data_IF_152899795541
#
_entry.id   IF_152899795541
#
_cell.length_a   1.000
_cell.length_b   1.000
_cell.length_c   1.000
_cell.angle_alpha   90.00
_cell.angle_beta   90.00
_cell.angle_gamma   90.00
#
_symmetry.space_group_name_H-M   'P 1'
#
loop_
_entity.id
_entity.type
_entity.pdbx_description
1 polymer ?
#
# COMPACT_ATOMS: atom_id res chain seq x y z
N UNK A 1 5.03 -6.71 5.78
CA UNK A 1 6.27 -5.88 6.12
C UNK A 1 5.30 -4.22 5.92
N UNK A 2 6.14 -3.40 6.84
CA UNK A 2 6.00 -2.45 7.18
C UNK A 2 6.01 -1.54 5.59
N UNK A 3 4.78 -0.92 5.34
CA UNK A 3 4.60 0.02 3.66
C UNK A 3 4.79 1.55 4.42
N UNK A 4 3.50 2.03 4.43
CA UNK A 4 3.11 3.27 4.80
C UNK A 4 3.59 3.59 5.78
N UNK A 5 4.15 5.14 6.02
CA UNK A 5 4.73 5.78 7.09
C UNK A 5 4.29 7.03 7.13
N UNK A 6 4.01 7.89 8.19
CA UNK A 6 4.18 8.88 8.35
C UNK A 6 4.91 9.24 9.74
N UNK A 7 5.79 10.47 9.85
CA UNK A 7 7.26 10.30 10.18
C UNK A 7 6.93 12.20 10.58
N UNK A 8 7.33 12.80 11.86
CA UNK A 8 7.32 13.64 12.41
C UNK A 8 8.30 13.97 13.15
N UNK A 9 8.89 14.80 12.58
CA UNK A 9 10.02 15.31 13.40
C UNK A 9 10.56 16.65 13.72
N UNK A 10 10.78 17.54 14.66
CA UNK A 10 11.13 18.75 14.74
C UNK A 10 12.98 18.86 14.46
N UNK A 11 12.93 20.16 13.82
CA UNK A 11 13.85 20.47 13.12
C UNK A 11 14.81 21.52 14.23
N UNK A 12 15.96 21.57 14.77
CA UNK A 12 16.18 22.65 15.37
C UNK A 12 16.97 23.77 14.43
N UNK A 13 17.77 23.48 13.62
CA UNK A 13 18.06 24.69 12.90
C UNK A 13 17.68 24.75 11.55
N UNK A 14 16.98 25.26 10.86
CA UNK A 14 16.05 24.71 9.77
C UNK A 14 17.31 25.17 8.61
N UNK A 15 18.39 26.51 8.77
CA UNK A 15 18.97 26.31 7.84
C UNK A 15 20.03 25.73 7.45
N UNK A 16 20.44 24.95 8.20
CA UNK A 16 21.37 24.11 8.43
C UNK A 16 20.92 22.67 7.63
N UNK A 17 19.53 22.29 8.40
CA UNK A 17 18.99 20.74 7.80
C UNK A 17 18.69 21.26 6.25
N UNK A 18 18.07 22.29 5.87
CA UNK A 18 17.70 22.60 4.41
C UNK A 18 18.74 22.43 3.21
N UNK A 19 19.88 23.09 3.89
CA UNK A 19 21.43 22.92 3.24
C UNK A 19 21.78 21.59 2.83
N UNK A 20 21.67 20.56 4.16
CA UNK A 20 21.89 19.24 4.42
C UNK A 20 20.88 18.11 3.76
N UNK A 21 20.05 18.21 3.78
CA UNK A 21 18.57 17.62 3.17
C UNK A 21 18.55 17.58 1.61
N UNK A 22 19.66 19.30 1.11
CA UNK A 22 19.15 19.52 -0.20
C UNK A 22 18.07 19.26 -0.63
N UNK A 23 17.02 19.30 -0.73
CA UNK A 23 15.52 19.39 -1.00
C UNK A 23 14.69 20.76 -1.83
N UNK A 24 14.40 20.72 -2.37
CA UNK A 24 13.85 21.89 -3.02
C UNK A 24 12.10 21.98 -2.60
N UNK A 25 12.11 23.31 -1.57
CA UNK A 25 10.75 23.46 -1.25
C UNK A 25 10.06 24.81 -1.70
N UNK A 26 9.07 24.43 -2.16
CA UNK A 26 8.18 25.02 -2.38
C UNK A 26 7.21 26.02 -1.19
N UNK A 27 6.85 27.07 -1.24
CA UNK A 27 6.48 27.80 -0.13
C UNK A 27 5.06 28.48 -1.28
N UNK A 28 3.49 28.66 -0.50
CA UNK A 28 2.35 28.50 -1.30
C UNK A 28 2.80 30.40 -1.00
N UNK A 29 3.16 31.25 -2.48
CA UNK A 29 2.70 32.64 -2.25
C UNK A 29 1.77 33.28 -2.83
N UNK A 30 1.01 34.22 -2.47
CA UNK A 30 -0.48 34.67 -3.15
C UNK A 30 0.47 35.68 -4.59
N UNK A 31 -0.26 35.26 -5.41
CA UNK A 31 -0.04 35.49 -6.97
C UNK A 31 -0.40 36.93 -7.54
N UNK A 32 -1.18 37.75 -6.48
CA UNK A 32 -1.22 39.07 -6.85
C UNK A 32 -0.05 40.37 -5.78
N UNK A 33 -0.35 39.54 -4.57
CA UNK A 33 0.57 40.22 -3.72
C UNK A 33 2.47 39.78 -3.17
N UNK A 34 2.32 38.56 -4.01
CA UNK A 34 3.65 38.09 -3.91
C UNK A 34 3.77 37.67 -2.53
N UNK A 35 2.70 37.74 -1.28
CA UNK A 35 2.97 37.80 -0.32
C UNK A 35 2.70 35.85 0.46
N UNK A 36 3.81 35.79 1.13
CA UNK A 36 3.69 33.88 1.87
C UNK A 36 2.39 33.84 2.48
N UNK A 37 1.50 32.56 1.73
CA UNK A 37 0.29 32.08 2.44
C UNK A 37 0.45 31.11 3.57
N UNK A 38 0.41 32.47 4.40
CA UNK A 38 0.31 31.69 6.47
C UNK A 38 -1.32 31.45 6.96
N UNK A 39 -1.44 30.74 7.86
CA UNK A 39 -2.67 30.50 8.44
C UNK A 39 -2.14 31.46 9.88
N UNK A 40 -2.51 32.18 10.45
CA UNK A 40 -2.64 33.01 11.59
C UNK A 40 -3.83 33.02 12.52
N UNK A 41 -3.56 32.76 13.59
CA UNK A 41 -4.83 32.68 15.15
C UNK A 41 -3.91 33.35 16.27
N UNK A 42 -5.25 34.09 17.33
CA UNK A 42 -5.44 34.33 18.24
C UNK A 42 -4.97 33.09 19.23
N UNK A 43 -3.68 33.24 20.00
CA UNK A 43 -3.53 32.38 21.07
C UNK A 43 -3.22 33.52 22.79
N UNK A 44 -3.47 32.63 23.86
CA UNK A 44 -3.12 33.27 25.16
C UNK A 44 -1.93 34.02 25.15
N UNK A 45 -2.14 35.10 24.94
CA UNK A 45 -0.62 36.37 24.74
C UNK A 45 -0.17 36.82 23.56
N UNK A 46 -1.09 36.69 22.33
CA UNK A 46 0.00 37.00 21.07
C UNK A 46 -1.31 36.39 19.94
N UNK A 47 0.33 36.30 19.28
CA UNK A 47 -0.46 35.39 17.72
C UNK A 47 0.24 34.42 17.31
N UNK A 48 0.10 33.40 17.06
CA UNK A 48 0.50 32.15 16.07
C UNK A 48 0.19 31.94 14.58
N UNK A 49 1.31 32.52 13.77
CA UNK A 49 1.03 32.27 12.84
C UNK A 49 1.91 31.23 12.00
N UNK A 50 1.40 30.06 11.29
CA UNK A 50 1.82 28.92 10.40
C UNK A 50 1.86 29.32 8.92
N UNK A 51 2.73 28.98 8.18
CA UNK A 51 3.37 28.36 6.93
C UNK A 51 4.12 27.08 6.96
N UNK A 52 3.68 26.61 5.62
CA UNK A 52 3.55 25.36 5.02
C UNK A 52 4.39 25.31 3.99
N UNK A 53 5.48 24.75 4.10
CA UNK A 53 6.21 24.28 3.06
C UNK A 53 6.12 23.10 2.13
N UNK A 54 6.51 22.64 0.85
CA UNK A 54 6.56 21.66 0.23
C UNK A 54 7.13 21.34 -0.48
N UNK A 55 7.80 19.79 -0.44
CA UNK A 55 8.89 19.42 -1.80
C UNK A 55 8.66 17.84 -1.36
N UNK A 56 9.70 17.27 -2.11
CA UNK A 56 9.48 15.45 -2.38
C UNK A 56 10.90 15.26 -1.71
N UNK A 57 11.25 14.33 -1.45
CA UNK A 57 12.37 13.32 -1.35
C UNK A 57 11.97 12.17 -1.60
N UNK A 58 12.32 11.93 -3.22
CA UNK A 58 12.16 10.67 -4.16
C UNK A 58 10.73 10.90 -3.93
N UNK A 59 10.31 9.56 -4.19
CA UNK A 59 8.76 9.20 -3.31
C UNK A 59 7.90 9.86 -2.32
N UNK A 60 8.78 10.22 -1.17
CA UNK A 60 7.70 10.71 -0.13
C UNK A 60 7.27 12.08 -0.28
N UNK A 61 6.52 12.84 0.36
CA UNK A 61 5.67 14.40 0.76
C UNK A 61 6.86 14.43 1.73
N UNK A 62 7.64 15.25 1.44
CA UNK A 62 7.73 16.50 2.69
C UNK A 62 7.20 17.73 2.97
N UNK A 63 6.76 17.74 4.23
CA UNK A 63 6.45 19.29 4.32
C UNK A 63 6.66 19.92 5.91
N UNK A 64 7.22 21.14 5.15
CA UNK A 64 7.73 21.48 6.63
C UNK A 64 6.59 22.91 6.97
N UNK A 65 5.97 22.69 8.05
CA UNK A 65 5.40 23.55 9.59
C UNK A 65 6.41 24.55 10.31
N UNK A 66 6.62 25.32 9.38
CA UNK A 66 7.26 26.57 10.23
C UNK A 66 5.55 27.35 11.29
N UNK A 67 5.88 27.62 12.39
CA UNK A 67 5.41 27.90 13.68
C UNK A 67 6.06 29.46 14.28
N UNK A 68 5.80 30.35 13.82
CA UNK A 68 6.35 31.74 14.63
C UNK A 68 4.63 32.12 15.65
N UNK A 69 5.09 32.12 17.47
CA UNK A 69 4.72 32.59 18.27
C UNK A 69 5.42 33.78 18.11
N UNK A 70 4.10 35.20 18.21
CA UNK A 70 4.53 36.55 18.83
C UNK A 70 3.94 36.39 19.82
N UNK A 71 4.93 36.85 20.69
CA UNK A 71 3.52 37.00 22.30
C UNK A 71 3.84 38.66 22.33
N UNK A 72 2.96 39.40 23.42
CA UNK A 72 2.28 40.95 23.49
C UNK A 72 3.30 41.62 23.89
N UNK A 73 4.43 40.67 24.53
CA UNK A 73 6.00 41.69 25.09
C UNK A 73 6.93 41.31 23.76
N UNK A 74 6.61 41.32 22.45
CA UNK A 74 6.96 41.71 21.39
C UNK A 74 8.10 40.05 21.42
N UNK A 75 8.43 39.17 22.19
CA UNK A 75 9.02 38.05 22.16
C UNK A 75 8.33 37.38 21.10
N UNK A 76 9.30 36.87 20.27
CA UNK A 76 9.26 35.92 18.91
C UNK A 76 9.79 34.41 19.34
N UNK A 77 9.22 33.64 18.72
CA UNK A 77 9.33 31.98 18.99
C UNK A 77 9.33 31.88 17.53
N UNK A 78 10.21 31.04 16.82
CA UNK A 78 10.00 30.46 15.64
C UNK A 78 10.44 29.21 15.89
N UNK A 79 9.61 28.15 15.47
CA UNK A 79 10.06 26.76 15.00
C UNK A 79 9.42 25.92 13.90
N UNK A 80 10.01 24.66 13.78
CA UNK A 80 10.19 24.43 12.40
C UNK A 80 10.19 22.37 12.78
N UNK A 81 8.74 21.72 11.79
CA UNK A 81 8.60 20.82 12.24
C UNK A 81 8.19 20.05 11.19
N UNK A 82 8.93 18.92 10.57
CA UNK A 82 9.13 18.19 9.20
C UNK A 82 8.15 17.04 9.38
N UNK A 83 7.72 16.82 8.46
CA UNK A 83 6.22 15.85 8.56
C UNK A 83 6.55 15.32 7.13
N UNK A 84 7.26 13.47 7.19
CA UNK A 84 7.73 12.96 6.13
C UNK A 84 6.54 11.96 5.93
N UNK A 85 5.39 11.84 4.80
CA UNK A 85 4.42 11.22 4.26
C UNK A 85 4.62 10.11 3.09
N UNK A 86 4.58 8.37 2.87
CA UNK A 86 4.67 8.04 2.06
C UNK A 86 4.99 6.66 2.19
N UNK A 87 5.55 5.13 1.35
CA UNK A 87 5.80 4.04 1.66
C UNK A 87 7.18 3.92 0.97
N UNK A 88 7.61 2.96 2.04
CA UNK A 88 9.06 2.73 2.56
C UNK A 88 9.24 1.38 1.33
N UNK A 89 8.11 0.55 0.90
CA UNK A 89 7.95 -0.57 -0.03
C UNK A 89 7.99 -0.07 -1.61
N UNK A 90 6.94 1.08 -1.56
CA UNK A 90 7.02 2.30 -2.98
C UNK A 90 8.45 2.62 -3.35
N UNK A 91 9.04 3.34 -2.33
CA UNK A 91 10.26 3.95 -2.46
C UNK A 91 11.53 3.19 -2.65
N UNK A 92 11.71 2.07 -1.85
CA UNK A 92 12.67 1.07 -2.66
C UNK A 92 12.52 0.23 -3.74
N UNK A 93 11.68 0.32 -3.99
CA UNK A 93 11.06 -0.57 -5.71
C UNK A 93 10.58 0.65 -7.21
N UNK A 94 10.71 1.51 -6.72
CA UNK A 94 10.32 3.09 -7.55
C UNK A 94 9.11 2.90 -7.94
N UNK A 95 8.17 2.49 -7.18
CA UNK A 95 6.85 2.70 -7.00
C UNK A 95 6.01 1.10 -7.12
N UNK A 96 6.90 -0.02 -7.39
CA UNK A 96 6.49 -1.35 -6.93
C UNK A 96 6.13 -1.79 -5.10
N UNK A 97 5.08 -2.05 -5.03
CA UNK A 97 5.05 -2.82 -3.39
C UNK A 97 4.26 -3.94 -3.56
N UNK A 98 4.05 -4.69 -4.38
CA UNK A 98 3.80 -6.26 -4.67
C UNK A 98 5.17 -6.81 -4.37
N UNK A 99 6.23 -6.92 -4.31
CA UNK A 99 7.69 -7.27 -4.22
C UNK A 99 8.31 -7.58 -3.05
N UNK A 100 8.82 -8.72 -2.50
CA UNK A 100 8.93 -8.86 -1.14
C UNK A 100 10.04 -7.85 -0.75
N UNK A 101 9.41 -7.03 0.28
CA UNK A 101 10.06 -6.11 1.14
C UNK A 101 10.55 -7.03 1.96
N UNK A 102 11.59 -7.32 1.98
CA UNK A 102 12.70 -7.71 3.13
C UNK A 102 13.29 -6.86 4.46
N UNK A 103 13.49 -7.55 5.56
CA UNK A 103 14.41 -6.88 6.88
C UNK A 103 15.32 -5.87 6.02
N UNK A 104 15.71 -6.63 5.32
CA UNK A 104 17.22 -5.87 5.15
C UNK A 104 17.12 -4.75 4.12
N UNK A 105 15.94 -4.80 3.02
CA UNK A 105 15.40 -3.71 2.41
C UNK A 105 14.47 -2.71 3.11
N UNK A 106 14.05 -2.99 4.25
CA UNK A 106 13.27 -1.78 5.58
C UNK A 106 14.83 -0.98 6.00
N UNK A 107 15.51 -1.82 6.28
CA UNK A 107 17.02 -1.27 7.35
C UNK A 107 17.65 -0.51 6.12
N UNK A 108 17.73 -0.89 4.76
CA UNK A 108 18.39 -0.05 3.91
C UNK A 108 17.43 1.50 3.84
N UNK A 109 16.57 1.47 3.75
CA UNK A 109 15.13 2.53 3.30
C UNK A 109 15.19 3.23 4.67
N UNK A 110 14.85 2.48 5.92
CA UNK A 110 15.06 3.47 7.35
C UNK A 110 16.84 4.43 6.83
N UNK A 111 17.66 3.50 6.67
CA UNK A 111 18.79 4.63 6.95
C UNK A 111 18.89 5.49 5.86
N UNK A 112 18.68 5.30 4.20
CA UNK A 112 18.32 6.51 3.40
C UNK A 112 17.59 7.64 4.00
N UNK A 113 16.11 7.12 4.61
CA UNK A 113 16.00 8.13 5.20
C UNK A 113 16.59 9.32 6.32
N UNK A 114 17.41 8.48 7.36
CA UNK A 114 17.83 9.09 7.97
C UNK A 114 18.44 9.88 7.97
N UNK A 115 19.72 9.22 6.89
CA UNK A 115 21.02 10.33 6.36
C UNK A 115 19.90 11.57 5.45
N UNK A 116 19.33 10.99 4.28
CA UNK A 116 18.85 12.06 3.35
C UNK A 116 18.07 13.27 3.63
N UNK A 117 17.33 12.80 4.71
CA UNK A 117 16.89 13.81 5.50
C UNK A 117 16.92 14.36 6.83
N UNK A 118 18.62 14.39 7.15
CA UNK A 118 19.20 14.08 8.83
C UNK A 118 18.49 13.76 9.70
N UNK A 119 17.69 12.72 9.91
CA UNK A 119 16.68 12.85 10.89
C UNK A 119 17.79 12.09 12.18
N UNK A 120 17.16 12.07 13.77
CA UNK A 120 17.90 11.72 14.33
C UNK A 120 17.00 10.47 14.94
N UNK A 121 17.42 9.01 15.65
CA UNK A 121 16.62 7.79 15.57
C UNK A 121 15.31 8.36 16.36
N UNK A 122 15.19 9.14 17.38
CA UNK A 122 13.95 10.25 17.98
C UNK A 122 12.86 10.65 17.26
N UNK A 123 12.88 10.57 15.97
CA UNK A 123 11.85 11.05 15.03
C UNK A 123 10.63 10.18 15.55
N UNK A 124 9.34 10.79 15.33
CA UNK A 124 7.96 10.40 15.77
C UNK A 124 7.48 9.72 14.73
N UNK A 125 7.06 8.79 15.37
CA UNK A 125 6.11 7.93 13.77
C UNK A 125 4.17 8.50 14.37
N UNK A 126 3.92 8.89 13.30
CA UNK A 126 2.43 9.07 13.44
C UNK A 126 1.11 8.49 12.93
N UNK A 127 2.26 7.74 11.87
CA UNK A 127 1.01 6.80 11.07
C UNK A 127 1.76 5.24 10.70
N UNK A 128 1.18 4.62 10.48
CA UNK A 128 2.63 3.32 10.08
C UNK A 128 1.36 2.35 9.62
N UNK A 129 1.59 1.72 8.23
CA UNK A 129 1.12 0.28 7.65
C UNK A 129 1.75 -0.71 7.75
N UNK A 130 1.01 -1.70 8.66
CA UNK A 130 1.79 -2.84 8.29
C UNK A 130 0.66 -4.04 7.88
N UNK A 131 1.46 -4.86 6.66
CA UNK A 131 0.66 -5.81 5.72
C UNK A 131 1.62 -7.14 5.60
N UNK A 132 0.87 -8.06 5.06
CA UNK A 132 1.42 -8.95 3.93
C UNK A 132 0.90 -9.10 2.76
N UNK A 133 1.92 -9.47 1.79
CA UNK A 133 1.19 -9.78 0.28
C UNK A 133 0.81 -11.71 0.33
N UNK A 134 -0.28 -12.22 -0.17
CA UNK A 134 -0.49 -13.70 -0.16
C UNK A 134 -0.69 -14.05 -1.08
N UNK A 135 -0.41 -15.50 -1.64
CA UNK A 135 -0.27 -15.76 -2.80
C UNK A 135 -1.73 -16.87 -2.49
N UNK A 136 -2.92 -16.30 -3.38
CA UNK A 136 -4.11 -17.65 -3.73
C UNK A 136 -4.17 -18.43 -4.93
N UNK A 137 -4.88 -19.36 -4.23
CA UNK A 137 -4.88 -20.21 -5.76
C UNK A 137 -6.25 -19.62 -6.26
N UNK A 138 -7.29 -18.88 -6.08
CA UNK A 138 -8.37 -18.41 -6.45
C UNK A 138 -8.26 -17.30 -6.97
N UNK A 139 -9.27 -16.45 -7.70
CA UNK A 139 -9.26 -14.87 -7.84
C UNK A 139 -9.58 -14.27 -6.76
N UNK A 140 -8.80 -13.51 -6.37
CA UNK A 140 -8.69 -12.58 -4.86
C UNK A 140 -9.98 -11.82 -4.92
N UNK A 141 -10.70 -11.01 -5.89
CA UNK A 141 -11.43 -10.41 -5.83
C UNK A 141 -13.00 -11.25 -5.38
N UNK A 142 -12.93 -12.47 -6.14
CA UNK A 142 -14.18 -12.75 -6.19
C UNK A 142 -14.31 -13.70 -5.17
N UNK A 143 -12.89 -14.40 -4.20
CA UNK A 143 -12.75 -14.63 -2.88
C UNK A 143 -13.31 -13.82 -1.66
N UNK A 144 -12.99 -12.45 -2.28
CA UNK A 144 -13.75 -11.75 -0.38
C UNK A 144 -14.88 -11.05 -1.07
N UNK A 145 -15.15 -11.23 -2.52
CA UNK A 145 -16.92 -10.90 -2.47
C UNK A 145 -17.77 -11.93 -1.72
N UNK A 146 -17.25 -13.06 -2.01
CA UNK A 146 -17.91 -13.66 -1.74
C UNK A 146 -17.76 -14.87 -0.15
N UNK A 147 -16.78 -14.50 0.81
CA UNK A 147 -16.73 -15.16 1.77
C UNK A 147 -15.98 -13.97 2.75
N UNK A 148 -15.87 -12.52 2.65
CA UNK A 148 -15.72 -11.21 3.74
C UNK A 148 -16.77 -10.93 4.27
N UNK A 149 -16.90 -11.14 5.45
CA UNK A 149 -18.65 -10.92 5.84
C UNK A 149 -18.28 -9.17 7.12
N UNK A 150 -17.66 -9.38 7.77
CA UNK A 150 -16.89 -8.27 8.70
C UNK A 150 -16.31 -8.59 9.43
N UNK A 151 -15.20 -7.23 10.29
CA UNK A 151 -14.50 -7.39 10.70
C UNK A 151 -15.06 -6.74 12.50
N UNK A 152 -14.89 -7.09 13.87
CA UNK A 152 -15.29 -6.79 15.34
C UNK A 152 -16.63 -6.34 14.67
N UNK A 153 -17.34 -6.69 14.01
CA UNK A 153 -18.72 -6.69 13.72
C UNK A 153 -19.39 -5.44 13.09
N UNK A 154 -18.29 -4.89 13.13
CA UNK A 154 -18.02 -3.57 11.74
C UNK A 154 -18.22 -4.70 10.24
N UNK A 155 -19.02 -3.57 9.54
CA UNK A 155 -18.97 -4.00 7.95
C UNK A 155 -17.67 -3.44 7.17
N UNK A 156 -17.78 -4.07 6.11
CA UNK A 156 -16.70 -3.74 5.09
C UNK A 156 -17.13 -2.99 3.92
N UNK A 157 -16.64 -1.54 4.16
CA UNK A 157 -16.68 -0.98 2.56
C UNK A 157 -15.68 -1.63 1.57
N UNK A 158 -16.32 -0.77 0.11
CA UNK A 158 -15.61 -0.77 -1.02
C UNK A 158 -14.62 -0.32 -0.61
N UNK A 159 -12.95 -0.87 -1.07
CA UNK A 159 -12.07 -0.24 -1.02
C UNK A 159 -11.70 0.05 -1.97
N UNK A 160 -11.27 1.90 -2.27
CA UNK A 160 -11.08 2.26 -3.87
C UNK A 160 -12.09 2.01 -5.04
N UNK A 161 -13.13 2.55 -4.96
CA UNK A 161 -14.09 2.08 -6.21
C UNK A 161 -13.90 2.96 -7.68
N UNK A 162 -14.59 2.59 -8.27
CA UNK A 162 -14.12 3.34 -9.75
C UNK A 162 -15.73 3.98 -9.79
N UNK A 163 -15.88 4.88 -10.81
CA UNK A 163 -17.12 5.37 -11.27
C UNK A 163 -18.07 4.41 -11.89
N UNK A 164 -17.98 3.02 -11.86
CA UNK A 164 -18.70 2.05 -12.11
C UNK A 164 -19.20 1.30 -10.46
N UNK A 165 -18.41 1.41 -9.97
CA UNK A 165 -18.44 0.81 -8.56
C UNK A 165 -17.13 -0.59 -8.22
N UNK A 166 -16.74 -0.87 -9.65
CA UNK A 166 -15.60 -1.69 -9.43
C UNK A 166 -14.54 -1.08 -8.46
N UNK A 167 -14.11 -1.97 -7.43
CA UNK A 167 -13.28 -1.92 -6.08
C UNK A 167 -12.37 -3.06 -6.26
N UNK A 168 -11.01 -2.75 -5.96
CA UNK A 168 -9.72 -3.51 -5.33
C UNK A 168 -10.25 -4.34 -4.17
N UNK A 169 -10.94 -4.16 -3.86
CA UNK A 169 -11.23 -5.05 -2.48
C UNK A 169 -11.92 -4.42 -1.39
N UNK A 170 -11.86 -4.48 -0.25
CA UNK A 170 -12.62 -4.03 0.97
C UNK A 170 -11.64 -3.27 2.12
N UNK A 171 -12.30 -2.22 3.13
CA UNK A 171 -12.13 -1.87 3.60
C UNK A 171 -12.97 -1.54 5.44
N UNK A 172 -12.34 -2.16 6.32
CA UNK A 172 -13.46 -2.00 7.74
C UNK A 172 -12.36 -0.66 8.73
N UNK A 173 -12.70 0.61 8.36
CA UNK A 173 -12.44 1.96 9.14
C UNK A 173 -13.08 1.64 10.84
N UNK A 174 -12.02 2.22 11.39
CA UNK A 174 -11.96 2.14 12.99
C UNK A 174 -11.71 3.16 13.80
N UNK A 175 -11.72 4.13 14.41
CA UNK A 175 -11.45 4.69 15.19
C UNK A 175 -9.84 5.43 15.48
N UNK A 176 -9.06 4.12 15.66
CA UNK A 176 -7.18 4.44 15.77
C UNK A 176 -6.36 3.68 14.48
N UNK A 177 -7.53 2.87 13.71
CA UNK A 177 -6.55 1.84 12.61
C UNK A 177 -7.76 1.47 11.63
N UNK A 178 -7.52 1.02 10.26
CA UNK A 178 -8.46 0.12 9.31
C UNK A 178 -7.67 -1.13 9.13
N UNK A 179 -8.24 -1.87 8.53
CA UNK A 179 -8.49 -2.94 8.69
C UNK A 179 -8.77 -2.86 6.66
N UNK A 180 -7.57 -3.23 5.83
CA UNK A 180 -7.98 -3.56 4.46
C UNK A 180 -7.35 -4.88 3.66
N UNK A 181 -8.23 -5.15 2.74
CA UNK A 181 -8.43 -6.87 2.17
C UNK A 181 -8.52 -6.18 0.90
N UNK A 182 -7.27 -6.55 -0.05
CA UNK A 182 -7.64 -5.98 -1.29
C UNK A 182 -6.95 -7.11 -2.57
N UNK A 183 -7.62 -6.66 -3.77
CA UNK A 183 -6.77 -7.08 -4.87
C UNK A 183 -5.49 -6.69 -5.28
N UNK A 184 -3.87 -7.24 -4.85
CA UNK A 184 -2.91 -6.41 -5.10
C UNK A 184 -2.77 -7.06 -6.47
N UNK A 185 -2.94 -8.44 -7.10
CA UNK A 185 -2.51 -8.86 -8.17
C UNK A 185 -3.40 -8.13 -9.53
N UNK A 186 -4.63 -7.53 -9.34
CA UNK A 186 -5.55 -6.81 -10.21
C UNK A 186 -4.68 -4.99 -9.87
N UNK A 187 -4.60 -4.69 -8.72
CA UNK A 187 -3.53 -3.09 -8.81
C UNK A 187 -2.67 -3.10 -9.60
N UNK A 188 -1.90 -4.08 -10.08
CA UNK A 188 -0.90 -3.86 -10.59
C UNK A 188 -0.61 -4.71 -11.83
N UNK A 189 -1.94 -5.27 -12.46
CA UNK A 189 -1.81 -6.18 -13.31
C UNK A 189 -1.30 -7.49 -13.53
N UNK A 190 -0.87 -8.18 -12.25
CA UNK A 190 0.06 -9.22 -12.21
C UNK A 190 -0.64 -10.61 -12.76
N UNK A 191 0.01 -11.19 -13.14
CA UNK A 191 -0.68 -12.88 -14.14
C UNK A 191 -0.95 -13.83 -12.43
N UNK A 192 -0.51 -13.26 -11.41
CA UNK A 192 -0.92 -14.08 -9.84
C UNK A 192 -1.89 -13.60 -9.29
N UNK A 193 -2.69 -14.51 -8.05
CA UNK A 193 -3.64 -13.85 -7.50
C UNK A 193 -2.93 -13.41 -6.08
N UNK A 194 -2.56 -12.37 -5.97
CA UNK A 194 -1.94 -11.84 -5.03
C UNK A 194 -3.43 -10.94 -4.11
N UNK A 195 -2.75 -11.52 -3.11
CA UNK A 195 -4.12 -10.66 -1.99
C UNK A 195 -3.06 -9.85 -1.50
N UNK A 196 -3.33 -9.10 -0.89
CA UNK A 196 -3.12 -7.88 0.27
C UNK A 196 -3.71 -7.67 1.59
N UNK A 197 -3.48 -8.05 2.41
CA UNK A 197 -4.26 -7.80 3.91
C UNK A 197 -3.23 -6.96 4.53
N UNK A 198 -3.56 -5.79 5.35
CA UNK A 198 -2.53 -4.64 5.56
C UNK A 198 -3.83 -3.92 7.09
N UNK A 199 -2.66 -3.57 8.21
CA UNK A 199 -3.34 -2.51 9.17
C UNK A 199 -3.00 -1.20 9.17
N UNK A 200 -3.68 -0.35 8.50
CA UNK A 200 -3.21 1.07 8.87
C UNK A 200 -3.62 1.92 10.08
N UNK A 201 -2.74 2.23 11.13
CA UNK A 201 -2.67 2.61 12.27
C UNK A 201 -2.61 4.13 11.64
N UNK A 202 -4.12 5.16 12.21
CA UNK A 202 -3.76 6.53 12.02
C UNK A 202 -3.61 7.24 13.53
N UNK A 203 -3.69 6.69 14.53
CA UNK A 203 -3.53 6.86 15.50
C UNK A 203 -2.15 5.68 16.47
N UNK A 204 -0.90 5.94 16.96
CA UNK A 204 -0.07 5.56 17.49
C UNK A 204 -0.43 4.98 18.80
N UNK A 205 -1.58 4.74 19.43
CA UNK A 205 -1.83 4.56 20.37
C UNK A 205 -1.41 3.14 20.86
N UNK A 206 -2.16 2.28 20.23
CA UNK A 206 -1.38 0.80 20.35
C UNK A 206 -0.44 0.48 20.42
N UNK A 207 0.57 1.16 19.06
CA UNK A 207 1.45 0.74 18.93
C UNK A 207 2.48 1.59 19.83
N UNK A 208 2.43 1.98 20.66
CA UNK A 208 3.37 3.36 21.08
C UNK A 208 3.28 1.82 22.90
N UNK A 209 1.70 1.35 23.08
CA UNK A 209 1.64 0.43 24.19
C UNK A 209 2.76 -0.73 23.87
N UNK A 210 2.52 -1.03 22.64
CA UNK A 210 4.09 -2.13 22.13
C UNK A 210 5.42 -2.15 22.40
N UNK A 211 5.56 -0.49 22.73
CA UNK A 211 6.65 0.00 22.57
C UNK A 211 7.05 0.42 21.24
N UNK A 212 6.44 0.89 20.13
CA UNK A 212 6.59 1.08 19.10
C UNK A 212 6.13 2.78 18.72
N UNK A 213 7.56 3.70 18.74
CA UNK A 213 7.23 5.15 18.95
C UNK A 213 7.68 5.92 17.99
N UNK A 214 9.22 5.26 17.64
CA UNK A 214 10.01 6.42 16.34
C UNK A 214 10.36 5.36 15.45
N UNK A 215 11.56 6.03 14.95
CA UNK A 215 12.08 5.17 13.78
C UNK A 215 12.61 4.39 14.84
N UNK A 216 13.38 4.56 15.33
CA UNK A 216 14.19 3.24 16.25
C UNK A 216 13.64 2.20 16.28
N UNK A 217 12.63 2.53 17.01
CA UNK A 217 11.66 0.60 17.12
C UNK A 217 11.29 0.33 16.07
N UNK A 218 11.13 0.49 14.61
CA UNK A 218 11.06 -0.20 13.94
C UNK A 218 12.43 -0.60 13.29
N UNK A 219 13.44 0.10 13.31
CA UNK A 219 14.86 -0.73 13.31
C UNK A 219 15.02 -2.03 14.01
N UNK A 220 14.42 -1.93 15.47
CA UNK A 220 14.50 -3.39 16.26
C UNK A 220 13.75 -4.38 15.68
N UNK A 221 14.86 -5.38 15.53
CA UNK A 221 14.00 -6.77 14.44
C UNK A 221 13.16 -7.55 15.63
N UNK A 222 13.30 -7.40 16.84
CA UNK A 222 12.42 -7.91 17.76
C UNK A 222 10.95 -7.26 17.97
N UNK A 223 10.62 -5.88 17.65
CA UNK A 223 9.65 -4.85 17.79
C UNK A 223 9.23 -5.10 17.06
N UNK A 224 9.74 -5.25 15.43
CA UNK A 224 9.18 -5.13 14.20
C UNK A 224 8.79 -6.35 13.60
N UNK A 225 8.98 -7.44 14.11
CA UNK A 225 8.93 -8.88 14.08
C UNK A 225 7.82 -8.94 14.80
N UNK A 226 7.60 -8.13 16.64
CA UNK A 226 6.37 -8.71 17.22
C UNK A 226 4.65 -7.88 16.50
N UNK A 227 4.97 -7.27 15.00
CA UNK A 227 4.05 -7.13 14.72
C UNK A 227 3.63 -7.39 14.08
N UNK A 228 3.70 -9.30 13.94
CA UNK A 228 3.02 -10.36 13.24
C UNK A 228 1.91 -10.62 13.98
N UNK A 229 1.92 -10.70 15.40
CA UNK A 229 0.64 -10.45 16.04
C UNK A 229 -0.36 -9.44 16.26
N UNK A 230 -0.56 -8.61 15.92
CA UNK A 230 -1.54 -7.03 15.84
C UNK A 230 -2.08 -8.08 14.16
N UNK A 231 -1.29 -8.70 13.25
CA UNK A 231 -2.05 -8.90 12.09
C UNK A 231 -2.87 -10.09 12.12
N UNK A 232 -1.97 -11.04 12.81
CA UNK A 232 -2.61 -12.53 13.00
C UNK A 232 -4.03 -12.34 14.17
N UNK A 233 -4.15 -11.17 15.30
CA UNK A 233 -5.30 -11.07 16.20
C UNK A 233 -6.33 -10.45 15.15
N UNK A 234 -5.59 -9.40 14.36
CA UNK A 234 -6.89 -8.66 13.65
C UNK A 234 -7.31 -9.63 11.95
N UNK A 235 -6.24 -10.54 11.61
CA UNK A 235 -7.54 -11.58 10.95
C UNK A 235 -8.10 -12.87 12.32
N UNK A 236 -7.49 -13.19 12.91
CA UNK A 236 -9.01 -13.81 14.01
C UNK A 236 -9.94 -12.94 14.39
N UNK A 237 -10.40 -11.60 13.89
CA UNK A 237 -11.25 -11.15 14.30
C UNK A 237 -12.24 -10.60 12.94
N UNK A 238 -11.76 -11.15 12.03
CA UNK A 238 -11.99 -11.03 10.60
C UNK A 238 -13.38 -12.11 10.47
N UNK A 239 -14.65 -11.81 10.66
CA UNK A 239 -15.39 -13.04 10.36
C UNK A 239 -15.45 -13.61 8.37
N UNK A 240 -15.35 -14.87 8.09
CA UNK A 240 -15.37 -15.04 6.62
C UNK A 240 -16.40 -16.23 6.87
N UNK A 241 -17.66 -16.02 5.76
CA UNK A 241 -18.14 -17.14 5.45
C UNK A 241 -17.32 -18.52 4.43
N UNK A 242 -17.77 -19.59 4.65
CA UNK A 242 -16.42 -20.20 3.41
C UNK A 242 -18.06 -20.96 1.90
N UNK A 243 -18.12 -20.18 0.82
CA UNK A 243 -19.40 -20.13 -0.34
C UNK A 243 -19.30 -21.77 -0.43
N UNK A 244 -18.18 -22.72 -0.32
CA UNK A 244 -18.51 -23.99 -0.53
C UNK A 244 -18.94 -24.54 -0.08
N UNK A 245 -19.44 -24.17 1.18
CA UNK A 245 -20.63 -24.89 2.48
C UNK A 245 -21.92 -25.02 1.53
N UNK A 246 -22.22 -26.23 1.75
CA UNK A 246 -23.42 -27.09 1.13
C UNK A 246 -24.65 -26.97 2.42
N UNK A 247 -25.54 -25.60 2.32
CA UNK A 247 -26.24 -25.82 3.83
C UNK A 247 -27.72 -26.65 3.61
N UNK A 248 -27.76 -27.29 2.51
CA UNK A 248 -28.64 -28.59 2.59
C UNK A 248 -28.05 -29.91 3.23
N UNK A 249 -26.35 -30.03 3.41
CA UNK A 249 -25.98 -30.76 4.19
C UNK A 249 -26.90 -31.32 4.87
N UNK A 250 -27.10 -32.84 5.25
CA UNK A 250 -28.45 -33.53 6.29
C UNK A 250 -27.29 -33.63 7.58
N UNK A 251 -26.18 -33.53 7.70
CA UNK A 251 -24.93 -33.45 8.75
C UNK A 251 -25.07 -32.16 9.76
N UNK A 252 -25.56 -31.03 9.05
CA UNK A 252 -25.64 -29.56 9.59
C UNK A 252 -27.11 -29.74 10.32
N UNK A 253 -27.11 -29.52 11.27
CA UNK A 253 -27.89 -29.39 12.52
C UNK A 253 -29.01 -28.01 12.32
N UNK A 254 -30.15 -27.86 12.10
CA UNK A 254 -30.92 -26.51 12.00
C UNK A 254 -30.40 -25.67 12.69
N UNK A 255 -29.91 -25.67 13.91
CA UNK A 255 -29.82 -24.38 14.98
C UNK A 255 -28.45 -23.97 14.03
N UNK A 256 -27.64 -24.66 13.49
CA UNK A 256 -26.37 -24.58 13.22
C UNK A 256 -26.32 -24.01 11.81
N UNK A 257 -27.57 -24.55 11.36
CA UNK A 257 -27.77 -23.95 9.57
C UNK A 257 -28.51 -22.72 9.71
N UNK A 258 -29.38 -22.31 10.17
CA UNK A 258 -29.47 -20.94 10.79
C UNK A 258 -28.52 -19.75 10.89
N UNK A 259 -27.92 -20.15 12.10
CA UNK A 259 -26.53 -19.62 12.36
C UNK A 259 -25.61 -19.45 11.08
N UNK A 260 -25.01 -20.53 10.50
CA UNK A 260 -24.35 -20.17 8.55
C UNK A 260 -25.14 -19.52 8.03
N UNK A 261 -26.85 -19.37 7.70
CA UNK A 261 -27.51 -18.59 7.20
C UNK A 261 -27.77 -17.26 7.80
N UNK A 262 -27.63 -17.00 9.15
CA UNK A 262 -27.60 -15.57 9.50
C UNK A 262 -26.52 -14.60 9.66
N UNK A 263 -25.54 -15.93 9.63
CA UNK A 263 -23.82 -15.18 9.65
C UNK A 263 -23.21 -14.72 8.75
N UNK A 264 -23.61 -15.02 7.53
CA UNK A 264 -23.30 -14.56 6.15
C UNK A 264 -23.77 -13.22 5.68
N UNK A 265 -24.86 -12.41 6.69
CA UNK A 265 -25.39 -10.93 6.40
C UNK A 265 -24.41 -9.98 6.65
N UNK A 266 -23.75 -9.27 7.15
CA UNK A 266 -22.69 -8.15 7.79
C UNK A 266 -23.85 -7.82 8.92
N UNK A 267 -24.90 -7.18 8.43
CA UNK A 267 -25.64 -6.83 9.82
C UNK A 267 -25.98 -7.42 10.42
N UNK A 268 -26.63 -9.30 10.63
CA UNK A 268 -26.34 -10.12 11.54
C UNK A 268 -25.13 -9.70 12.75
N UNK A 269 -23.73 -9.19 12.33
CA UNK A 269 -22.96 -8.99 13.32
C UNK A 269 -22.69 -8.03 14.06
N UNK A 270 -23.10 -6.91 13.47
CA UNK A 270 -23.34 -5.15 13.72
C UNK A 270 -24.64 -5.45 14.58
N UNK A 271 -25.67 -5.91 14.35
CA UNK A 271 -26.82 -5.92 15.37
C UNK A 271 -26.43 -6.28 17.02
N UNK A 272 -25.54 -7.95 16.91
CA UNK A 272 -25.15 -8.45 18.10
C UNK A 272 -24.48 -7.99 18.44
N UNK A 273 -23.50 -7.09 18.16
CA UNK A 273 -22.45 -6.41 18.70
C UNK A 273 -22.71 -4.56 19.30
N UNK A 274 -23.84 -4.14 18.85
CA UNK A 274 -24.32 -3.57 19.08
C UNK A 274 -25.56 -4.03 20.64
N UNK A 275 -26.23 -4.77 20.66
CA UNK A 275 -27.07 -5.16 21.73
C UNK A 275 -26.22 -6.27 22.53
N UNK A 276 -25.50 -7.51 22.00
CA UNK A 276 -25.16 -8.10 23.33
C UNK A 276 -23.53 -8.16 22.72
N UNK A 277 -22.46 -7.95 23.79
CA UNK A 277 -21.06 -7.96 23.26
C UNK A 277 -20.67 -9.62 23.47
N UNK A 278 -21.94 -10.48 24.29
CA UNK A 278 -21.19 -11.96 24.97
C UNK A 278 -21.49 -12.49 23.70
N UNK A 279 -23.16 -12.69 23.16
CA UNK A 279 -23.41 -13.08 22.50
C UNK A 279 -22.72 -13.81 21.12
N UNK A 280 -22.19 -11.71 20.66
CA UNK A 280 -21.79 -11.79 19.52
C UNK A 280 -20.37 -12.32 19.61
N UNK A 281 -19.67 -12.60 21.20
CA UNK A 281 -18.36 -13.52 20.99
C UNK A 281 -18.50 -14.70 20.67
N UNK A 282 -19.97 -15.18 21.28
CA UNK A 282 -20.22 -16.71 21.28
C UNK A 282 -20.90 -17.12 20.20
N UNK A 283 -21.77 -16.35 19.40
CA UNK A 283 -21.71 -17.03 17.79
C UNK A 283 -20.85 -16.38 16.86
N UNK A 284 -20.12 -15.79 16.98
CA UNK A 284 -18.97 -15.60 16.05
C UNK A 284 -17.85 -16.98 16.19
N UNK A 285 -17.60 -17.22 17.52
CA UNK A 285 -16.45 -18.68 17.49
C UNK A 285 -17.51 -19.79 17.13
N UNK A 286 -18.75 -20.14 17.92
CA UNK A 286 -19.36 -21.00 17.08
C UNK A 286 -19.72 -21.16 15.83
N UNK A 287 -19.50 -19.85 14.77
CA UNK A 287 -19.65 -19.81 13.41
C UNK A 287 -18.30 -20.31 12.96
N UNK A 288 -17.51 -19.85 13.37
CA UNK A 288 -15.84 -19.97 12.88
C UNK A 288 -15.84 -21.73 13.09
N UNK A 289 -15.86 -21.74 13.92
CA UNK A 289 -16.09 -23.52 13.62
C UNK A 289 -16.67 -24.23 13.20
N UNK A 290 -17.92 -23.71 12.61
CA UNK A 290 -18.92 -24.07 11.62
C UNK A 290 -18.44 -24.26 10.25
N UNK A 291 -17.99 -23.06 9.86
CA UNK A 291 -17.20 -22.93 8.66
C UNK A 291 -15.93 -23.46 8.45
N UNK A 292 -15.26 -23.99 9.77
CA UNK A 292 -14.24 -24.90 9.28
C UNK A 292 -14.23 -25.91 9.08
N UNK A 293 -15.54 -26.74 9.82
CA UNK A 293 -15.89 -27.78 10.03
C UNK A 293 -16.86 -28.54 8.40
N UNK A 294 -17.54 -27.25 7.85
CA UNK A 294 -18.53 -27.66 6.35
C UNK A 294 -17.52 -26.93 5.18
N UNK A 295 -16.65 -26.15 5.13
CA UNK A 295 -15.99 -25.61 4.43
C UNK A 295 -14.47 -26.07 3.95
N UNK A 296 -13.90 -25.30 3.54
CA UNK A 296 -12.52 -25.37 3.11
C UNK A 296 -11.35 -25.38 3.76
N UNK A 297 -11.66 -24.13 5.19
CA UNK A 297 -11.05 -24.46 5.96
C UNK A 297 -10.07 -22.69 5.58
N UNK A 298 -10.44 -21.54 4.98
CA UNK A 298 -10.10 -20.53 4.36
C UNK A 298 -9.35 -20.23 5.27
N UNK A 299 -10.23 -19.38 6.78
CA UNK A 299 -9.48 -19.16 7.83
C UNK A 299 -8.14 -19.68 8.22
N UNK A 300 -8.21 -20.51 8.66
CA UNK A 300 -7.08 -21.22 8.93
C UNK A 300 -5.60 -20.90 8.00
N UNK A 301 -5.61 -21.53 6.25
CA UNK A 301 -5.37 -21.59 5.74
C UNK A 301 -4.36 -20.00 5.06
N UNK A 302 -5.35 -19.11 5.30
CA UNK A 302 -5.02 -17.57 5.40
C UNK A 302 -4.36 -17.41 6.23
N UNK A 303 -4.27 -18.03 7.65
CA UNK A 303 -3.41 -17.48 8.59
C UNK A 303 -2.70 -18.05 8.52
N UNK A 304 -2.18 -18.98 7.93
CA UNK A 304 -1.23 -19.57 8.29
C UNK A 304 -0.12 -19.18 6.97
N UNK A 305 -1.12 -18.49 5.53
CA UNK A 305 0.05 -17.67 4.78
C UNK A 305 0.26 -16.90 5.45
N UNK A 306 -0.47 -15.67 6.12
CA UNK A 306 0.37 -14.59 6.80
C UNK A 306 1.30 -14.78 7.48
N UNK A 307 1.58 -15.48 8.39
CA UNK A 307 2.24 -16.18 9.40
C UNK A 307 3.53 -16.23 8.30
N UNK A 308 3.57 -17.73 7.59
CA UNK A 308 4.62 -17.59 6.94
C UNK A 308 5.30 -16.39 5.80
N UNK A 309 4.35 -15.84 5.14
CA UNK A 309 4.73 -14.58 4.25
C UNK A 309 5.16 -13.67 4.92
N UNK A 310 4.63 -13.57 6.49
CA UNK A 310 5.44 -12.52 7.45
C UNK A 310 6.82 -13.37 7.85
N UNK A 311 7.17 -14.12 8.29
CA UNK A 311 8.46 -14.85 8.83
C UNK A 311 9.57 -15.07 8.07
N UNK A 312 8.72 -15.49 6.25
CA UNK A 312 9.88 -15.37 4.94
C UNK A 312 10.49 -13.53 4.83
N UNK A 313 9.98 -12.98 5.02
CA UNK A 313 10.42 -11.08 5.46
C UNK A 313 11.58 -10.61 5.97
N UNK A 314 11.72 -11.91 6.76
CA UNK A 314 12.61 -11.55 8.19
C UNK A 314 13.51 -12.69 8.28
N UNK A 315 13.41 -13.97 7.27
CA UNK A 315 14.69 -15.19 7.74
C UNK A 315 15.12 -14.80 6.51
N UNK A 316 15.53 -14.08 5.20
CA UNK A 316 16.18 -13.90 4.48
C UNK A 316 16.92 -12.66 4.29
N UNK A 317 17.73 -12.64 5.50
CA UNK A 317 18.64 -11.60 6.04
C UNK A 317 20.35 -11.34 5.08
N UNK A 318 20.66 -12.34 4.60
CA UNK A 318 21.76 -12.50 3.96
C UNK A 318 22.35 -12.55 2.48
N UNK A 319 21.43 -12.28 1.83
CA UNK A 319 21.62 -12.46 0.33
C UNK A 319 20.79 -11.05 -0.45
N UNK A 320 21.62 -10.20 -0.63
CA UNK A 320 21.19 -9.21 -1.37
C UNK A 320 21.23 -9.51 -2.97
N UNK A 321 20.27 -9.85 -3.38
CA UNK A 321 20.42 -9.94 -5.00
C UNK A 321 21.02 -8.91 -5.44
N UNK A 322 21.99 -9.26 -6.10
CA UNK A 322 22.54 -7.98 -7.13
C UNK A 322 21.07 -7.50 -7.82
N UNK A 323 20.96 -6.24 -7.90
CA UNK A 323 19.75 -5.85 -8.92
C UNK A 323 20.35 -6.13 -10.35
N UNK A 324 20.11 -7.58 -10.59
CA UNK A 324 19.75 -7.32 -11.53
C UNK A 324 17.85 -7.69 -11.76
N UNK A 325 17.77 -6.26 -12.76
CA UNK A 325 16.50 -6.75 -13.27
C UNK A 325 15.55 -7.73 -12.97
N UNK A 326 14.56 -7.87 -12.57
CA UNK A 326 14.14 -8.96 -12.40
C UNK A 326 13.74 -10.31 -13.74
N UNK A 327 14.59 -10.96 -13.32
CA UNK A 327 14.01 -11.77 -14.12
C UNK A 327 12.41 -12.50 -14.06
N UNK A 328 11.83 -11.76 -15.08
CA UNK A 328 10.61 -12.38 -14.80
C UNK A 328 10.77 -14.21 -14.36
N UNK A 329 10.11 -14.29 -13.32
CA UNK A 329 9.96 -15.96 -13.22
C UNK A 329 9.87 -16.92 -14.71
N UNK A 330 10.75 -17.43 -14.83
CA UNK A 330 10.99 -18.46 -15.72
C UNK A 330 10.32 -19.35 -15.68
N UNK A 331 8.92 -19.83 -15.46
CA UNK A 331 8.21 -21.32 -15.47
C UNK A 331 8.67 -21.21 -16.53
N UNK A 332 8.80 -23.07 -16.56
CA UNK A 332 9.43 -23.76 -17.37
C UNK A 332 7.97 -24.72 -17.55
N UNK A 333 7.55 -24.97 -18.75
CA UNK A 333 6.49 -25.96 -19.03
C UNK A 333 7.05 -27.04 -19.93
N UNK A 334 6.55 -28.31 -19.70
CA UNK A 334 6.74 -29.18 -20.90
C UNK A 334 6.12 -29.76 -21.64
N UNK A 335 6.13 -28.88 -22.87
CA UNK A 335 5.48 -28.96 -24.22
C UNK A 335 6.59 -30.16 -25.16
N UNK A 336 5.66 -31.10 -25.51
CA UNK A 336 6.65 -32.22 -26.65
C UNK A 336 7.69 -32.79 -25.90
N UNK A 337 8.07 -32.74 -24.26
CA UNK A 337 9.17 -33.52 -23.98
C UNK A 337 10.46 -31.90 -24.17
N UNK A 338 10.06 -31.02 -24.16
CA UNK A 338 10.92 -29.97 -24.44
C UNK A 338 10.38 -28.89 -23.23
N UNK A 339 11.56 -28.35 -22.57
CA UNK A 339 11.62 -27.23 -21.46
C UNK A 339 11.17 -26.06 -22.19
N UNK A 340 10.13 -25.43 -22.38
CA UNK A 340 9.70 -24.27 -22.54
C UNK A 340 9.38 -23.28 -21.78
N UNK A 341 10.19 -21.64 -21.47
CA UNK A 341 10.11 -20.76 -21.06
C UNK A 341 8.49 -20.62 -21.31
N UNK A 342 7.74 -20.33 -20.29
CA UNK A 342 6.03 -19.27 -20.64
C UNK A 342 6.64 -17.72 -21.06
N UNK A 343 5.57 -17.34 -21.79
CA UNK A 343 6.05 -15.85 -22.19
C UNK A 343 4.19 -15.40 -22.56
N UNK A 344 4.20 -14.66 -21.74
CA UNK A 344 3.34 -13.29 -21.36
C UNK A 344 3.28 -12.30 -21.97
N UNK A 345 1.90 -11.94 -22.85
CA UNK A 345 1.76 -10.19 -23.27
C UNK A 345 2.10 -9.38 -22.38
N UNK A 346 2.58 -8.50 -23.02
CA UNK A 346 3.41 -7.76 -21.79
C UNK A 346 2.05 -5.90 -21.34
N UNK A 347 0.89 -6.18 -22.08
CA UNK A 347 -0.07 -5.64 -22.35
C UNK A 347 -1.49 -5.99 -22.00
N UNK A 348 -1.61 -7.78 -21.46
CA UNK A 348 -2.53 -8.71 -21.13
C UNK A 348 -2.66 -9.39 -20.22
N UNK A 349 -1.52 -9.53 -20.25
CA UNK A 349 -1.09 -11.19 -19.22
C UNK A 349 -1.69 -12.56 -19.86
N UNK A 350 -1.98 -12.35 -21.04
CA UNK A 350 -2.30 -13.38 -22.06
C UNK A 350 -1.36 -14.32 -22.31
N UNK A 351 -0.93 -15.79 -22.16
CA UNK A 351 0.15 -16.34 -22.29
C UNK A 351 0.32 -16.83 -23.93
N UNK A 352 1.48 -15.62 -24.47
CA UNK A 352 1.85 -16.13 -25.62
C UNK A 352 3.23 -16.94 -26.27
N UNK A 353 3.23 -18.08 -25.76
CA UNK A 353 4.20 -19.35 -25.42
C UNK A 353 4.26 -19.09 -26.61
N UNK A 354 3.40 -19.98 -27.66
CA UNK A 354 2.99 -20.42 -28.78
C UNK A 354 3.91 -19.11 -29.76
N UNK A 355 3.51 -18.07 -29.42
CA UNK A 355 3.77 -17.37 -30.81
C UNK A 355 5.47 -16.90 -31.37
N UNK A 356 5.84 -16.23 -32.31
CA UNK A 356 7.19 -16.12 -32.50
C UNK A 356 7.99 -15.64 -30.88
N UNK A 357 8.85 -16.08 -30.96
CA UNK A 357 10.55 -15.78 -30.30
C UNK A 357 10.22 -14.53 -29.62
N UNK A 358 10.02 -13.44 -30.50
CA UNK A 358 10.18 -12.04 -30.68
C UNK A 358 9.36 -11.23 -30.12
N UNK A 359 8.02 -11.45 -29.69
CA UNK A 359 6.60 -11.57 -29.31
C UNK A 359 6.49 -11.18 -28.35
N UNK A 360 6.29 -10.05 -28.17
CA UNK A 360 6.02 -9.15 -26.85
C UNK A 360 4.69 -9.30 -26.28
N UNK A 361 3.72 -8.83 -27.44
CA UNK A 361 2.45 -8.46 -27.32
C UNK A 361 1.44 -10.14 -28.24
N UNK A 362 0.43 -9.63 -27.67
CA UNK A 362 -0.75 -10.89 -28.15
C UNK A 362 -0.41 -10.50 -30.12
N UNK A 363 -0.22 -11.60 -31.19
CA UNK A 363 -0.73 -10.73 -32.72
C UNK A 363 -1.76 -11.94 -33.09
N UNK A 364 -2.08 -10.84 -33.91
CA UNK A 364 -3.82 -11.11 -34.55
C UNK A 364 -3.85 -12.60 -35.20
N UNK A 365 -3.19 -13.61 -35.88
CA UNK A 365 -3.23 -14.71 -35.71
C UNK A 365 -3.56 -15.61 -34.57
N UNK A 366 -3.69 -15.22 -33.30
CA UNK A 366 -4.07 -15.92 -31.85
C UNK A 366 -5.15 -15.21 -31.28
N UNK A 367 -5.38 -13.83 -31.48
CA UNK A 367 -6.35 -12.83 -30.74
C UNK A 367 -7.30 -12.11 -31.36
N UNK A 368 -7.21 -12.18 -33.09
CA UNK A 368 -7.88 -11.46 -34.00
C UNK A 368 -6.82 -10.57 -33.78
N UNK A 369 -7.51 -9.13 -35.20
CA UNK A 369 -6.36 -8.05 -35.53
C UNK A 369 -7.11 -7.28 -34.11
N UNK A 370 -8.47 -6.73 -34.09
CA UNK A 370 -8.87 -5.81 -32.91
C UNK A 370 -8.11 -6.22 -31.68
N UNK A 371 -8.13 -7.20 -31.01
CA UNK A 371 -7.68 -7.59 -29.87
C UNK A 371 -6.02 -7.23 -30.03
N UNK A 372 -5.12 -7.63 -31.07
CA UNK A 372 -3.71 -7.69 -31.05
C UNK A 372 -3.37 -5.86 -30.88
N UNK A 373 -4.49 -5.07 -31.79
CA UNK A 373 -3.77 -4.16 -31.71
C UNK A 373 -4.24 -3.04 -30.63
N UNK A 374 -5.35 -3.55 -29.68
CA UNK A 374 -5.67 -3.03 -28.19
C UNK A 374 -4.01 -3.65 -27.47
N UNK A 375 -3.67 -4.58 -27.61
CA UNK A 375 -2.42 -4.94 -26.64
C UNK A 375 -1.26 -3.74 -26.92
N UNK A 376 -1.08 -3.65 -28.10
CA UNK A 376 -0.26 -2.83 -28.85
C UNK A 376 -0.08 -1.21 -28.47
N UNK A 377 -1.83 -0.98 -28.64
CA UNK A 377 -1.51 0.22 -28.04
C UNK A 377 -1.95 0.87 -26.55
N UNK A 378 -2.19 -0.20 -26.01
CA UNK A 378 -2.07 -0.07 -24.69
C UNK A 378 -0.20 0.61 -24.08
N UNK A 379 0.38 -0.09 -24.93
CA UNK A 379 1.57 0.39 -24.41
C UNK A 379 1.89 1.43 -24.95
N UNK A 380 1.33 1.57 -26.29
CA UNK A 380 2.31 2.93 -26.84
C UNK A 380 1.55 4.10 -26.72
N UNK A 381 0.06 3.91 -26.02
CA UNK A 381 -1.15 5.03 -25.82
C UNK A 381 -0.31 6.58 -24.39
N UNK A 382 0.38 5.56 -23.54
CA UNK A 382 1.03 6.66 -22.13
C UNK A 382 2.11 7.42 -22.93
N UNK A 383 3.00 6.46 -24.15
CA UNK A 383 4.31 7.75 -24.36
C UNK A 383 3.87 8.66 -25.33
N UNK A 384 3.02 8.30 -25.97
CA UNK A 384 2.35 9.00 -27.12
C UNK A 384 1.51 10.53 -26.36
N UNK A 385 0.95 9.95 -25.59
CA UNK A 385 0.09 11.08 -24.45
C UNK A 385 1.21 12.30 -23.59
N UNK A 386 2.64 11.90 -23.12
CA UNK A 386 3.88 12.20 -22.60
C UNK A 386 4.58 12.95 -24.01
N UNK A 387 4.60 12.47 -25.22
CA UNK A 387 5.35 13.53 -25.95
C UNK A 387 4.06 14.28 -26.26
N UNK A 388 2.93 13.99 -26.41
CA UNK A 388 1.88 15.22 -26.77
C UNK A 388 2.00 16.29 -25.81
N UNK A 389 1.81 16.20 -24.16
CA UNK A 389 1.75 17.00 -23.45
C UNK A 389 3.04 17.61 -23.74
N UNK A 390 4.64 16.80 -23.83
CA UNK A 390 5.47 18.16 -23.96
C UNK A 390 5.78 18.96 -24.90
N UNK A 391 4.69 18.41 -26.36
CA UNK A 391 4.90 19.49 -27.66
C UNK A 391 3.78 20.75 -27.07
N UNK A 392 2.37 20.53 -26.46
CA UNK A 392 1.64 21.70 -26.43
C UNK A 392 2.29 22.68 -25.14
N UNK A 393 3.43 21.91 -24.04
CA UNK A 393 3.98 23.11 -22.88
C UNK A 393 5.25 23.95 -23.76
N UNK A 394 5.85 22.68 -25.00
CA UNK A 394 6.84 23.94 -25.79
C UNK A 394 5.87 24.70 -26.78
N UNK A 395 4.75 24.19 -27.10
CA UNK A 395 4.09 25.56 -28.30
C UNK A 395 3.70 26.13 -27.53
N UNK A 396 3.43 26.46 -26.11
CA UNK A 396 3.08 27.51 -25.41
C UNK A 396 3.83 28.66 -24.81
N UNK A 397 4.73 28.14 -25.87
CA UNK A 397 6.04 29.28 -25.12
C UNK A 397 5.77 29.39 -23.44
N UNK A 398 6.35 28.14 -22.72
CA UNK A 398 6.43 28.03 -21.12
C UNK A 398 8.03 28.55 -21.31
N UNK A 399 8.13 29.34 -20.25
CA UNK A 399 9.32 30.33 -20.13
C UNK A 399 10.44 28.90 -19.45
N UNK A 400 10.28 28.02 -19.02
CA UNK A 400 11.66 26.71 -18.85
C UNK A 400 11.75 26.13 -19.84
N UNK A 401 12.38 25.73 -19.82
CA UNK A 401 13.61 24.60 -20.85
C UNK A 401 13.22 23.42 -19.83
N UNK A 402 12.49 22.19 -20.41
CA UNK A 402 13.14 21.11 -19.70
C UNK A 402 13.61 19.56 -20.17
N UNK A 403 14.03 20.77 -20.97
CA UNK A 403 15.57 19.56 -21.99
C UNK A 403 16.36 18.96 -20.72
N UNK A 404 16.82 19.32 -19.79
CA UNK A 404 17.92 19.17 -18.81
C UNK A 404 16.84 18.23 -17.65
N UNK A 405 15.54 17.88 -17.64
CA UNK A 405 14.70 16.81 -17.38
C UNK A 405 14.42 15.68 -17.98
N UNK A 406 15.00 15.92 -19.12
CA UNK A 406 14.87 14.25 -20.17
C UNK A 406 15.94 13.49 -20.03
N UNK A 407 16.40 12.75 -19.15
CA UNK A 407 17.32 11.62 -19.64
C UNK A 407 16.98 10.39 -21.01
N UNK A 408 17.83 10.87 -21.59
CA UNK A 408 17.90 9.99 -22.92
C UNK A 408 18.97 9.21 -22.73
N UNK A 409 18.29 7.99 -22.73
CA UNK A 409 19.04 6.70 -22.31
C UNK A 409 19.39 6.21 -24.54
N UNK A 410 20.56 6.44 -24.60
CA UNK A 410 21.02 6.40 -25.80
C UNK A 410 21.21 5.16 -26.52
N UNK A 411 21.09 4.10 -25.35
CA UNK A 411 21.61 2.85 -25.95
C UNK A 411 19.86 1.57 -26.05
N UNK A 412 18.77 2.35 -25.64
CA UNK A 412 17.45 1.98 -25.49
C UNK A 412 15.91 2.96 -26.16
N UNK A 413 16.55 3.62 -26.52
CA UNK A 413 15.73 4.54 -27.04
C UNK A 413 13.82 5.12 -25.78
N UNK A 414 14.47 4.88 -24.77
CA UNK A 414 13.60 5.15 -23.64
C UNK A 414 14.04 6.44 -23.06
N UNK A 415 12.97 7.62 -23.04
CA UNK A 415 13.04 9.08 -23.03
C UNK A 415 12.05 8.95 -21.09
N UNK A 416 12.77 9.03 -19.67
CA UNK A 416 12.03 9.16 -18.76
C UNK A 416 11.94 10.22 -18.17
N UNK A 417 10.76 11.03 -18.00
CA UNK A 417 10.60 12.48 -17.21
C UNK A 417 11.00 11.81 -15.48
N UNK A 418 11.77 13.18 -15.58
CA UNK A 418 12.15 12.89 -13.77
C UNK A 418 11.40 13.87 -13.25
#
# INVERSE_FOLDING_TARGET
MLDGVKIYYQINDFDAWRKAANIDLFTPTDLETGATKGRARAINGGLQQTIIHRGNFETYLITIKETTKCQENGCRAVSYFLIIDGSLHKNYFSGANYLPFTWDCLQTELNKLETGLQLSGVADLVNLEIGVNIPLPVPVFHFLKHNLISYKGNQFNRYNPDKNGNCLGYVCPLSQYSVKVYDKGKQFDLPDYLMRFELRYLKMQTLKERGIKNLTDIKDFNKANGLLNLLLTAWDNTVLFDSSIDLKNPNIKNKDRELLKEGRRPGYWEHLKETNNRQYNYQREKFRLLVADYGQGWHKKIKELIKTQWENLFKNCTILPSVKTPELYKFTVKVKGKNVQKRFCLSCGRDITNQDSRSRFCSAKFVGEAAAHQCRNRDSNPRNNLKGKIRRINSRGVLFDITPYLIVNNNKKQVYAI
#
